data_IF_709500358047
#
_entry.id   IF_709500358047
#
_cell.length_a   1.000
_cell.length_b   1.000
_cell.length_c   1.000
_cell.angle_alpha   90.00
_cell.angle_beta   90.00
_cell.angle_gamma   90.00
#
_symmetry.space_group_name_H-M   'P 1'
#
loop_
_entity.id
_entity.type
_entity.pdbx_description
1 polymer ?
#
# COMPACT_ATOMS: atom_id res chain seq x y z
N UNK A 1 -48.45 38.01 -25.36
CA UNK A 1 -47.01 38.78 -26.27
C UNK A 1 -45.98 39.54 -25.17
N UNK A 2 -45.12 38.93 -25.05
CA UNK A 2 -44.01 37.94 -26.12
C UNK A 2 -43.77 38.88 -27.33
N UNK A 3 -42.43 38.91 -28.01
CA UNK A 3 -42.36 39.21 -28.78
C UNK A 3 -42.21 40.76 -29.09
N UNK A 4 -41.09 41.82 -30.02
CA UNK A 4 -39.77 41.15 -30.09
C UNK A 4 -39.06 42.77 -30.45
N UNK A 5 -38.38 43.20 -30.21
CA UNK A 5 -36.66 42.16 -30.18
C UNK A 5 -36.46 41.74 -31.37
N UNK A 6 -36.26 42.87 -32.36
CA UNK A 6 -35.43 42.50 -33.35
C UNK A 6 -35.74 44.23 -33.93
N UNK A 7 -35.08 45.40 -34.93
CA UNK A 7 -33.47 45.00 -34.86
C UNK A 7 -32.30 46.45 -34.27
N UNK A 8 -31.87 46.10 -32.96
CA UNK A 8 -31.00 47.19 -32.52
C UNK A 8 -29.78 47.64 -33.52
N UNK A 9 -29.50 47.13 -34.63
CA UNK A 9 -28.77 47.48 -35.43
C UNK A 9 -29.55 47.61 -36.99
N UNK A 10 -28.86 47.72 -37.86
CA UNK A 10 -29.00 48.52 -39.24
C UNK A 10 -29.75 49.82 -39.12
N UNK A 11 -29.49 51.15 -39.64
CA UNK A 11 -28.89 51.40 -40.08
C UNK A 11 -28.11 53.05 -39.53
N UNK A 12 -26.89 53.04 -39.25
CA UNK A 12 -26.14 54.54 -39.61
C UNK A 12 -25.13 54.44 -40.80
N UNK A 13 -26.18 54.04 -41.74
CA UNK A 13 -26.33 54.41 -42.92
C UNK A 13 -27.26 54.64 -44.41
N UNK A 14 -26.83 55.95 -44.71
CA UNK A 14 -26.11 57.07 -44.22
C UNK A 14 -26.16 58.36 -44.09
N UNK A 15 -24.67 58.98 -44.69
CA UNK A 15 -25.55 60.32 -44.98
C UNK A 15 -25.63 60.34 -46.38
N UNK A 16 -26.72 60.67 -46.80
CA UNK A 16 -27.23 61.49 -47.99
C UNK A 16 -27.18 62.98 -48.05
N UNK A 17 -26.70 63.92 -48.51
CA UNK A 17 -26.26 63.72 -50.40
C UNK A 17 -25.54 62.93 -50.51
N UNK A 18 -25.57 61.55 -51.14
CA UNK A 18 -25.50 60.35 -51.17
C UNK A 18 -23.54 60.04 -51.13
N UNK A 19 -23.07 59.54 -50.00
CA UNK A 19 -23.14 58.13 -49.68
C UNK A 19 -21.46 57.20 -49.31
N UNK A 20 -20.52 57.70 -48.79
CA UNK A 20 -19.43 56.80 -48.31
C UNK A 20 -19.26 57.30 -47.21
N UNK A 21 -19.31 56.31 -45.84
CA UNK A 21 -18.74 56.92 -44.85
C UNK A 21 -18.30 57.19 -44.58
N UNK A 22 -17.75 58.33 -43.62
CA UNK A 22 -16.42 59.12 -43.08
C UNK A 22 -15.98 58.18 -42.27
N UNK A 23 -15.30 57.77 -42.40
CA UNK A 23 -14.39 56.86 -41.65
C UNK A 23 -14.10 57.52 -40.16
N UNK A 24 -14.93 57.47 -39.34
CA UNK A 24 -14.68 57.73 -38.28
C UNK A 24 -13.16 57.05 -37.35
N UNK A 25 -11.91 57.99 -38.07
CA UNK A 25 -10.68 57.92 -37.41
C UNK A 25 -10.75 57.40 -36.10
N UNK A 26 -9.87 56.31 -35.29
CA UNK A 26 -10.15 55.92 -34.09
C UNK A 26 -9.41 57.03 -33.16
N UNK A 27 -8.47 57.12 -33.71
CA UNK A 27 -7.66 58.61 -32.84
C UNK A 27 -8.52 59.45 -31.58
N UNK A 28 -9.58 59.85 -31.74
CA UNK A 28 -10.35 60.33 -30.51
C UNK A 28 -10.94 59.70 -29.66
N UNK A 29 -11.10 58.37 -29.82
CA UNK A 29 -11.08 56.91 -28.96
C UNK A 29 -9.88 56.46 -28.50
N UNK A 30 -8.71 56.52 -29.34
CA UNK A 30 -7.91 55.67 -28.99
C UNK A 30 -6.91 57.03 -27.58
N UNK A 31 -7.01 57.69 -27.71
CA UNK A 31 -6.78 59.32 -27.08
C UNK A 31 -7.43 59.22 -25.83
N UNK A 32 -8.78 58.77 -25.98
CA UNK A 32 -9.08 58.86 -24.47
C UNK A 32 -9.05 57.04 -23.79
N UNK A 33 -9.14 56.25 -24.71
CA UNK A 33 -8.84 54.73 -24.10
C UNK A 33 -7.06 55.19 -23.33
N UNK A 34 -6.58 55.62 -24.44
CA UNK A 34 -4.98 56.16 -23.18
C UNK A 34 -5.13 56.57 -21.78
N UNK A 35 -5.71 57.80 -22.19
CA UNK A 35 -5.65 58.61 -20.72
C UNK A 35 -6.76 57.79 -19.83
N UNK A 36 -7.61 57.34 -20.07
CA UNK A 36 -8.73 55.89 -19.40
C UNK A 36 -7.65 55.29 -18.41
N UNK A 37 -6.64 54.01 -19.49
CA UNK A 37 -5.59 53.68 -18.76
C UNK A 37 -4.70 53.93 -18.17
N UNK A 38 -4.13 55.15 -18.47
CA UNK A 38 -2.80 55.86 -17.51
C UNK A 38 -3.70 56.06 -16.66
N UNK A 39 -4.82 56.54 -16.58
CA UNK A 39 -5.20 56.92 -14.82
C UNK A 39 -6.04 55.40 -13.93
N UNK A 40 -6.03 54.42 -14.76
CA UNK A 40 -5.71 53.12 -14.16
C UNK A 40 -4.86 52.23 -13.94
N UNK A 41 -3.71 52.50 -14.29
CA UNK A 41 -2.26 51.86 -14.55
C UNK A 41 -1.64 52.69 -13.21
N UNK A 42 -1.66 54.33 -13.55
CA UNK A 42 -0.94 54.60 -12.69
C UNK A 42 -1.48 55.47 -11.32
N UNK A 43 -2.91 55.36 -11.16
CA UNK A 43 -3.33 55.96 -10.32
C UNK A 43 -4.18 55.17 -9.19
N UNK A 44 -4.91 54.12 -9.95
CA UNK A 44 -5.59 52.96 -9.42
C UNK A 44 -4.59 51.51 -9.12
N UNK A 45 -3.60 51.27 -9.72
CA UNK A 45 -3.17 50.11 -9.76
C UNK A 45 -1.87 50.83 -8.52
N UNK A 46 -1.30 51.35 -8.53
CA UNK A 46 -0.35 52.07 -7.60
C UNK A 46 -0.98 51.80 -5.92
N UNK A 47 -2.00 52.69 -6.00
CA UNK A 47 -3.02 52.84 -4.61
C UNK A 47 -2.86 51.11 -3.85
N UNK A 48 -3.62 50.09 -5.21
CA UNK A 48 -3.71 48.94 -4.86
C UNK A 48 -2.57 47.87 -4.42
N UNK A 49 -1.39 48.47 -5.20
CA UNK A 49 -0.33 47.94 -4.85
C UNK A 49 0.38 48.31 -3.56
N UNK A 50 0.21 49.46 -3.30
CA UNK A 50 0.53 49.95 -1.85
C UNK A 50 -0.36 49.31 -0.74
N UNK A 51 -1.68 49.00 -0.92
CA UNK A 51 -2.37 48.11 -0.24
C UNK A 51 -2.12 47.01 -0.26
N UNK A 52 -1.96 46.26 -1.52
CA UNK A 52 -1.60 44.87 -1.32
C UNK A 52 -0.16 44.94 -0.17
N UNK A 53 1.10 45.34 -0.57
CA UNK A 53 2.30 44.91 -0.09
C UNK A 53 1.64 45.47 1.80
N UNK A 54 0.99 46.13 2.14
CA UNK A 54 0.40 46.41 3.53
C UNK A 54 -0.26 44.97 3.93
N UNK A 55 -0.79 44.22 2.84
CA UNK A 55 -1.47 42.74 3.37
C UNK A 55 -0.49 41.56 2.68
N UNK A 56 0.34 41.54 2.21
CA UNK A 56 1.43 41.05 2.33
C UNK A 56 2.21 40.61 3.37
N UNK A 57 3.16 41.98 3.76
CA UNK A 57 3.58 42.04 5.46
C UNK A 57 2.73 41.32 6.18
N UNK A 58 1.59 41.99 6.50
CA UNK A 58 0.79 41.44 7.56
C UNK A 58 0.63 40.17 7.55
N UNK A 59 0.01 39.51 6.68
CA UNK A 59 0.05 37.76 6.02
C UNK A 59 1.88 37.06 6.22
N UNK A 60 2.81 37.49 5.94
CA UNK A 60 4.26 36.88 5.92
C UNK A 60 4.67 37.06 8.14
N UNK A 61 3.95 38.00 8.10
CA UNK A 61 4.28 38.48 9.69
C UNK A 61 3.53 37.65 10.14
N UNK A 62 1.95 36.98 9.97
CA UNK A 62 1.17 35.97 10.88
C UNK A 62 1.89 34.91 10.28
N UNK A 63 2.13 34.20 8.70
CA UNK A 63 3.17 32.80 8.42
C UNK A 63 4.11 32.36 9.14
N UNK A 64 4.93 33.61 9.84
CA UNK A 64 6.30 33.25 10.40
C UNK A 64 6.14 33.16 11.88
N UNK A 65 5.28 33.78 12.77
CA UNK A 65 4.80 33.37 13.99
C UNK A 65 3.82 31.70 14.16
N UNK A 66 3.03 31.56 12.98
CA UNK A 66 2.90 30.16 12.85
C UNK A 66 3.52 28.82 12.87
N UNK A 67 4.58 28.95 11.45
CA UNK A 67 5.61 28.36 11.07
C UNK A 67 6.65 28.08 12.39
N UNK A 68 7.29 28.93 13.40
CA UNK A 68 7.89 28.81 13.81
C UNK A 68 6.89 27.85 15.08
N UNK A 69 5.83 28.09 15.51
CA UNK A 69 5.21 27.66 16.41
C UNK A 69 5.06 25.66 15.87
N UNK A 70 4.79 25.83 14.49
CA UNK A 70 4.23 24.04 13.82
C UNK A 70 5.47 23.56 13.96
N UNK A 71 7.13 23.84 13.69
CA UNK A 71 7.85 23.68 13.62
C UNK A 71 8.60 23.24 15.30
N UNK A 72 8.24 23.92 16.00
CA UNK A 72 8.59 23.71 17.41
C UNK A 72 7.21 22.42 18.06
N UNK A 73 6.21 22.27 17.45
CA UNK A 73 5.23 21.34 17.48
C UNK A 73 5.64 19.90 16.65
N UNK A 74 6.74 20.33 15.96
CA UNK A 74 7.17 19.10 14.80
C UNK A 74 8.38 18.47 15.49
N UNK A 75 9.28 18.70 16.11
CA UNK A 75 10.62 18.30 16.15
C UNK A 75 10.21 16.95 17.65
N UNK A 76 9.42 17.03 18.14
CA UNK A 76 8.95 16.23 18.90
C UNK A 76 8.51 14.35 18.26
N UNK A 77 7.62 15.14 17.24
CA UNK A 77 6.94 13.98 16.26
C UNK A 77 8.35 13.43 15.40
N UNK A 78 9.08 13.95 14.80
CA UNK A 78 9.84 13.46 14.13
C UNK A 78 11.23 12.32 14.63
N UNK A 79 11.56 13.35 15.89
CA UNK A 79 12.94 12.31 16.33
C UNK A 79 12.20 11.21 16.95
N UNK A 80 10.89 11.23 17.71
CA UNK A 80 10.36 9.61 18.19
C UNK A 80 9.96 8.72 17.09
N UNK A 81 9.78 9.61 15.56
CA UNK A 81 9.26 8.66 14.47
C UNK A 81 10.48 7.81 14.05
N UNK A 82 11.99 8.64 13.99
CA UNK A 82 13.12 8.28 13.72
C UNK A 82 13.95 7.47 14.27
N UNK A 83 13.50 7.97 15.80
CA UNK A 83 14.34 6.78 16.83
C UNK A 83 13.72 5.68 16.68
N UNK A 84 11.95 5.54 16.52
CA UNK A 84 11.41 3.98 15.87
C UNK A 84 12.04 3.09 14.79
N UNK A 85 11.81 4.10 14.03
CA UNK A 85 12.30 3.60 12.53
C UNK A 85 13.99 3.06 12.97
N UNK A 86 14.76 3.45 13.45
CA UNK A 86 16.11 2.83 13.87
C UNK A 86 15.68 1.60 14.47
N UNK A 87 15.10 1.89 15.95
CA UNK A 87 15.29 0.27 16.56
C UNK A 87 14.49 -0.42 15.53
N UNK A 88 13.67 -0.33 15.14
CA UNK A 88 12.75 -1.51 14.04
C UNK A 88 13.76 -2.17 13.13
N UNK A 89 14.69 -0.90 12.13
CA UNK A 89 15.93 -1.61 11.50
C UNK A 89 16.58 -2.10 12.21
N UNK A 90 17.47 -1.92 13.13
CA UNK A 90 18.37 -2.50 13.89
C UNK A 90 17.46 -4.38 14.61
N UNK A 91 16.31 -4.07 15.25
CA UNK A 91 15.54 -5.27 15.27
C UNK A 91 15.32 -6.26 14.31
N UNK A 92 15.31 -5.55 12.94
CA UNK A 92 14.75 -6.61 11.73
C UNK A 92 15.85 -7.01 11.27
N UNK A 93 17.30 -6.48 11.30
CA UNK A 93 18.24 -6.79 11.14
C UNK A 93 19.06 -8.09 12.18
N UNK A 94 18.80 -7.74 13.67
CA UNK A 94 18.95 -8.87 14.52
C UNK A 94 17.69 -10.01 14.65
N UNK A 95 16.60 -9.76 14.17
CA UNK A 95 15.91 -10.69 13.71
C UNK A 95 16.20 -11.84 12.78
N UNK A 96 17.22 -11.45 11.40
CA UNK A 96 17.24 -11.73 10.46
C UNK A 96 18.93 -12.54 10.29
N UNK A 97 19.56 -12.01 11.39
CA UNK A 97 20.46 -12.43 11.88
C UNK A 97 20.44 -14.14 12.86
N UNK A 98 18.88 -13.64 14.01
CA UNK A 98 18.91 -14.72 14.10
C UNK A 98 18.49 -16.08 13.12
N UNK A 99 17.31 -15.87 12.46
CA UNK A 99 17.03 -16.84 11.57
C UNK A 99 16.23 -16.08 10.22
N UNK A 100 17.04 -16.50 9.32
CA UNK A 100 15.83 -16.67 7.93
C UNK A 100 16.50 -17.59 7.07
N UNK A 101 18.45 -17.33 6.50
CA UNK A 101 18.24 -18.40 5.40
C UNK A 101 18.55 -19.68 5.27
N UNK A 102 19.13 -19.95 6.83
CA UNK A 102 19.01 -21.59 7.08
C UNK A 102 17.75 -21.90 7.52
N UNK A 103 16.20 -21.24 7.80
CA UNK A 103 15.35 -22.20 7.91
C UNK A 103 14.32 -21.94 6.99
N UNK A 104 15.08 -21.29 5.95
CA UNK A 104 13.88 -21.34 4.57
C UNK A 104 14.13 -22.73 3.39
N UNK A 105 15.44 -23.66 4.07
CA UNK A 105 15.95 -24.61 3.23
C UNK A 105 14.96 -25.67 4.11
N UNK A 106 14.69 -25.16 5.25
CA UNK A 106 14.17 -26.33 6.66
C UNK A 106 12.61 -26.74 6.35
N UNK A 107 11.84 -25.71 6.12
CA UNK A 107 10.49 -25.48 6.04
C UNK A 107 9.48 -25.40 7.13
N UNK A 108 8.05 -25.19 7.30
CA UNK A 108 7.17 -25.22 8.12
C UNK A 108 6.13 -26.53 8.49
N UNK A 109 6.76 -27.66 8.55
CA UNK A 109 6.13 -28.74 8.97
C UNK A 109 5.32 -28.45 10.03
N UNK A 110 3.99 -28.95 9.36
CA UNK A 110 2.40 -29.41 10.45
C UNK A 110 1.55 -30.46 9.73
N UNK A 111 1.16 -31.05 10.36
CA UNK A 111 0.10 -32.10 10.89
C UNK A 111 -1.40 -31.89 10.38
N UNK A 112 -1.84 -32.76 9.64
CA UNK A 112 -3.32 -32.78 9.71
C UNK A 112 -3.57 -33.62 9.59
N UNK A 113 -5.43 -33.73 9.51
CA UNK A 113 -6.20 -35.27 9.81
C UNK A 113 -7.04 -34.43 8.35
N UNK A 114 -7.17 -35.66 7.78
CA UNK A 114 -8.39 -35.68 7.08
C UNK A 114 -9.93 -35.14 7.29
N UNK A 115 -10.95 -34.58 6.36
CA UNK A 115 -12.18 -34.38 6.82
C UNK A 115 -13.12 -35.43 7.17
N UNK A 116 -12.68 -36.75 6.61
CA UNK A 116 -13.06 -38.07 7.30
C UNK A 116 -12.40 -38.22 8.98
N UNK A 117 -11.79 -37.61 9.38
CA UNK A 117 -11.02 -37.79 10.65
C UNK A 117 -9.73 -38.34 10.45
N UNK A 118 -9.32 -38.93 11.75
CA UNK A 118 -8.11 -39.68 11.94
C UNK A 118 -7.95 -40.90 11.31
N UNK A 119 -6.80 -40.78 10.06
CA UNK A 119 -6.37 -42.10 9.53
C UNK A 119 -6.87 -42.35 8.42
N UNK A 120 -7.98 -41.52 7.85
CA UNK A 120 -8.77 -41.72 6.85
C UNK A 120 -8.24 -41.11 5.43
N UNK A 121 -6.71 -40.87 5.22
CA UNK A 121 -6.64 -40.12 4.04
C UNK A 121 -5.92 -41.31 3.15
N UNK A 122 -5.52 -41.06 1.93
CA UNK A 122 -4.33 -42.13 1.14
C UNK A 122 -3.31 -41.00 0.67
N UNK A 123 -2.04 -41.61 0.40
CA UNK A 123 -1.74 -41.05 -0.02
C UNK A 123 -2.14 -39.59 -0.82
N UNK A 124 -2.52 -40.04 -2.08
CA UNK A 124 -3.05 -39.30 -3.11
C UNK A 124 -4.34 -38.03 -2.44
N UNK A 125 -4.74 -38.32 -1.49
CA UNK A 125 -6.06 -38.00 -0.85
C UNK A 125 -4.85 -36.68 0.24
N UNK A 126 -4.32 -37.23 1.09
CA UNK A 126 -3.29 -36.65 1.77
C UNK A 126 -2.35 -35.37 0.62
N UNK A 127 -1.54 -35.81 -0.39
CA UNK A 127 -1.23 -34.93 -1.22
C UNK A 127 -1.64 -33.87 -1.58
N UNK A 128 -2.86 -34.03 -2.02
CA UNK A 128 -4.28 -33.65 -2.48
C UNK A 128 -4.69 -32.35 -1.19
N UNK A 129 -4.63 -32.24 -0.27
CA UNK A 129 -5.35 -31.54 0.77
C UNK A 129 -3.91 -30.66 1.59
N UNK A 130 -2.32 -31.24 1.09
CA UNK A 130 -1.43 -29.85 1.39
C UNK A 130 -1.97 -28.71 0.21
N UNK A 131 -1.51 -29.78 -1.38
CA UNK A 131 -1.88 -28.48 -2.38
C UNK A 131 -2.99 -27.84 -2.23
N UNK A 132 -4.45 -28.09 -1.63
CA UNK A 132 -5.62 -27.24 -1.65
C UNK A 132 -5.32 -26.05 -0.52
N UNK A 133 -4.02 -26.24 -0.02
CA UNK A 133 -3.53 -25.21 1.06
C UNK A 133 -2.67 -24.19 0.25
N UNK A 134 -2.47 -24.28 -0.93
CA UNK A 134 -0.96 -23.80 -1.83
C UNK A 134 0.29 -24.69 -0.97
N UNK A 135 0.50 -26.09 -0.61
CA UNK A 135 1.93 -26.48 0.16
C UNK A 135 2.10 -27.86 0.00
N UNK A 136 3.13 -28.50 0.02
CA UNK A 136 3.49 -29.79 -0.71
C UNK A 136 3.20 -30.88 0.59
N UNK A 137 3.77 -31.92 0.59
CA UNK A 137 4.03 -33.17 1.00
C UNK A 137 5.46 -32.69 1.89
N UNK A 138 5.52 -33.00 2.82
CA UNK A 138 7.05 -32.84 3.74
C UNK A 138 7.69 -34.00 3.46
N UNK A 139 8.65 -33.33 3.25
CA UNK A 139 9.84 -34.39 2.77
C UNK A 139 10.31 -35.15 4.24
N UNK A 140 11.08 -36.18 4.18
CA UNK A 140 11.77 -36.58 5.33
C UNK A 140 13.25 -36.16 6.19
N UNK A 141 13.31 -35.25 5.19
CA UNK A 141 14.12 -34.40 5.84
C UNK A 141 13.80 -32.87 6.29
N UNK A 142 12.78 -32.38 5.44
CA UNK A 142 11.91 -31.50 6.23
C UNK A 142 11.44 -32.09 7.78
N UNK A 143 10.69 -33.36 8.16
CA UNK A 143 9.94 -33.79 9.59
C UNK A 143 11.55 -34.11 10.20
N UNK A 144 12.46 -34.26 9.87
CA UNK A 144 13.49 -34.35 10.74
C UNK A 144 14.45 -32.82 11.48
N UNK A 145 14.05 -32.32 10.44
CA UNK A 145 14.35 -30.53 11.12
C UNK A 145 13.62 -30.14 11.73
N UNK A 146 12.04 -30.01 11.36
CA UNK A 146 11.15 -30.13 12.36
C UNK A 146 11.39 -30.87 13.81
N UNK A 147 11.92 -32.08 13.48
CA UNK A 147 12.15 -32.59 15.00
C UNK A 147 13.13 -32.25 15.54
N UNK A 148 14.26 -31.89 15.01
CA UNK A 148 15.20 -31.06 16.23
C UNK A 148 14.76 -30.11 16.39
N UNK A 149 13.68 -29.19 16.25
CA UNK A 149 13.19 -27.80 16.58
C UNK A 149 12.27 -28.45 17.95
N UNK A 150 12.25 -29.55 17.77
CA UNK A 150 10.97 -30.29 18.86
C UNK A 150 9.85 -30.60 18.68
N UNK A 151 9.56 -30.91 17.28
CA UNK A 151 8.29 -31.70 16.68
C UNK A 151 8.33 -32.94 17.44
N UNK A 152 6.70 -33.09 18.63
CA UNK A 152 6.15 -34.33 18.49
C UNK A 152 4.88 -34.26 18.20
N UNK A 153 4.78 -35.77 17.47
CA UNK A 153 3.28 -36.25 16.70
C UNK A 153 2.89 -37.55 17.11
N UNK A 154 2.45 -38.02 17.93
CA UNK A 154 2.00 -39.94 18.27
C UNK A 154 1.10 -39.72 16.67
N UNK A 155 1.27 -39.82 15.54
CA UNK A 155 0.30 -39.74 14.69
C UNK A 155 0.84 -40.28 13.37
N UNK A 156 0.56 -41.17 12.83
CA UNK A 156 1.47 -41.75 11.07
C UNK A 156 1.06 -40.63 10.42
N UNK A 157 1.67 -40.07 9.63
CA UNK A 157 1.68 -39.16 8.38
C UNK A 157 2.31 -39.66 7.29
N UNK A 158 1.13 -39.63 6.11
CA UNK A 158 1.98 -39.26 5.10
C UNK A 158 3.07 -37.86 4.71
N UNK A 159 4.17 -38.60 4.01
CA UNK A 159 5.44 -37.80 3.84
C UNK A 159 5.17 -37.92 1.99
N UNK A 160 5.98 -37.17 1.44
CA UNK A 160 6.84 -37.01 0.14
C UNK A 160 7.62 -38.97 -0.52
N UNK A 161 7.02 -38.89 -1.48
CA UNK A 161 7.41 -40.58 -1.88
C UNK A 161 6.29 -41.39 -1.44
N UNK A 162 4.58 -40.87 -0.85
CA UNK A 162 3.89 -41.71 0.29
C UNK A 162 4.83 -43.22 1.11
N UNK A 163 5.55 -42.56 1.31
CA UNK A 163 6.37 -43.26 3.09
C UNK A 163 5.38 -42.24 3.92
N UNK A 164 5.02 -43.37 4.90
CA UNK A 164 4.52 -42.59 6.27
C UNK A 164 4.99 -42.58 7.71
N UNK A 165 5.15 -42.14 8.35
CA UNK A 165 6.31 -41.99 9.95
C UNK A 165 5.90 -41.10 10.74
N UNK A 166 6.59 -40.70 12.15
CA UNK A 166 5.99 -39.82 12.87
C UNK A 166 7.24 -39.87 14.02
N UNK A 167 7.20 -38.59 14.28
CA UNK A 167 8.24 -37.65 15.03
C UNK A 167 7.68 -38.25 16.72
N UNK A 168 8.89 -38.27 17.82
CA UNK A 168 8.44 -38.51 18.85
C UNK A 168 9.88 -38.26 19.45
N UNK A 169 9.55 -37.20 20.64
CA UNK A 169 10.86 -36.10 21.06
C UNK A 169 10.84 -37.24 22.70
N UNK A 170 9.81 -37.21 23.14
CA UNK A 170 9.60 -37.92 24.75
C UNK A 170 8.72 -39.38 24.51
N UNK A 171 9.16 -40.39 24.22
CA UNK A 171 8.53 -41.82 24.74
C UNK A 171 7.19 -41.80 25.91
N UNK A 172 6.76 -42.12 24.89
CA UNK A 172 4.87 -42.83 25.94
C UNK A 172 4.67 -44.24 25.48
N UNK A 173 3.41 -44.68 26.48
CA UNK A 173 2.91 -46.13 26.28
C UNK A 173 2.14 -45.53 24.95
N UNK A 174 2.19 -46.38 24.30
CA UNK A 174 1.40 -46.75 22.52
C UNK A 174 2.21 -46.19 21.80
N UNK A 175 3.27 -45.30 22.06
CA UNK A 175 3.82 -44.06 20.82
C UNK A 175 5.36 -44.44 20.88
N UNK A 176 5.71 -45.46 20.18
CA UNK A 176 6.92 -45.95 19.54
C UNK A 176 7.98 -45.68 20.31
N UNK A 177 9.26 -45.17 20.11
CA UNK A 177 10.74 -44.86 20.44
C UNK A 177 10.78 -43.75 19.49
N UNK A 178 11.97 -42.83 20.72
CA UNK A 178 12.54 -41.51 20.20
C UNK A 178 13.07 -41.40 19.01
N UNK A 179 12.71 -40.70 18.52
CA UNK A 179 12.75 -40.19 16.94
C UNK A 179 12.17 -40.27 16.04
N UNK A 180 12.13 -40.17 14.62
CA UNK A 180 11.12 -40.69 13.50
C UNK A 180 11.19 -42.01 13.09
N UNK A 181 9.89 -42.17 13.78
CA UNK A 181 9.35 -43.80 13.27
C UNK A 181 9.05 -44.01 12.35
N UNK A 182 9.24 -44.68 11.29
CA UNK A 182 8.49 -45.01 9.88
C UNK A 182 7.30 -45.85 10.33
N UNK A 183 6.36 -46.27 9.44
CA UNK A 183 4.90 -46.84 9.99
C UNK A 183 4.56 -47.56 8.25
N UNK A 184 4.11 -48.67 8.29
CA UNK A 184 4.07 -49.22 7.13
C UNK A 184 2.19 -49.17 7.19
N UNK A 185 1.43 -48.20 6.78
CA UNK A 185 -0.23 -48.75 7.03
C UNK A 185 -0.57 -49.70 6.41
N UNK A 186 -1.23 -50.77 7.06
CA UNK A 186 -1.83 -51.68 6.99
C UNK A 186 -3.26 -52.13 6.07
N UNK A 187 -3.78 -50.72 6.27
CA UNK A 187 -5.14 -49.76 5.41
C UNK A 187 -5.24 -49.20 4.61
N UNK A 188 -3.74 -48.74 3.92
CA UNK A 188 -4.04 -47.50 3.49
C UNK A 188 -4.48 -46.72 3.27
N UNK A 189 -3.93 -46.09 4.48
CA UNK A 189 -4.13 -44.88 5.24
C UNK A 189 -3.87 -44.06 6.38
N UNK A 190 -3.56 -43.12 6.68
CA UNK A 190 -2.59 -41.99 7.58
C UNK A 190 -3.41 -40.94 7.68
N UNK A 191 -2.31 -39.97 8.69
CA UNK A 191 -3.12 -38.48 8.42
C UNK A 191 -2.04 -38.14 7.47
N UNK A 192 -2.04 -36.22 7.48
CA UNK A 192 -0.63 -36.19 6.64
C UNK A 192 0.32 -35.07 7.34
N UNK A 193 1.30 -35.03 6.90
CA UNK A 193 2.67 -33.82 7.21
C UNK A 193 2.61 -33.19 5.86
N UNK A 194 2.30 -31.71 6.23
CA UNK A 194 2.54 -31.05 4.87
C UNK A 194 3.92 -29.84 5.60
N UNK A 195 4.44 -29.75 4.30
CA UNK A 195 5.39 -28.52 4.75
C UNK A 195 5.17 -26.97 3.99
N UNK A 196 5.01 -25.87 4.41
CA UNK A 196 5.36 -24.24 3.70
C UNK A 196 6.69 -24.45 2.91
N UNK A 197 7.42 -24.32 1.59
CA UNK A 197 8.23 -23.82 0.74
C UNK A 197 8.49 -22.56 0.69
#
# INVERSE_FOLDING_TARGET
>A
MRQSLHLMLFLCSFVFVRGKPKTCTTKHLDGLEAVLKDYIDNKLNDKFAALKHYFDLKIDSLKSHFDEKVDSMKIDSDVQHDLLKKQLSETRNALSECACEKQRQRGLVYHMEGSRGRYSLTCDEAKALCESRGHKLATKAQLLAAYELGLQMCRTGWLEGCEASYPIQMPRSACGRRGINDFISSSGKADVFCAVD
#
